data_IF_934531817389
#
_entry.id   IF_934531817389
#
_cell.length_a   1.000
_cell.length_b   1.000
_cell.length_c   1.000
_cell.angle_alpha   90.00
_cell.angle_beta   90.00
_cell.angle_gamma   90.00
#
_symmetry.space_group_name_H-M   'P 1'
#
loop_
_entity.id
_entity.type
_entity.pdbx_description
1 polymer ?
#
# COMPACT_ATOMS: atom_id res chain seq x y z
N UNK A 1 38.80 -35.12 24.39
CA UNK A 1 37.88 -35.93 24.53
C UNK A 1 37.14 -34.75 25.44
N UNK A 2 36.72 -33.76 24.58
CA UNK A 2 35.44 -32.97 25.59
C UNK A 2 34.38 -32.38 23.98
N UNK A 3 33.91 -33.36 23.82
CA UNK A 3 32.58 -33.43 23.15
C UNK A 3 32.08 -31.98 23.39
N UNK A 4 31.38 -31.06 22.52
CA UNK A 4 30.00 -30.63 21.44
C UNK A 4 29.13 -30.40 22.91
N UNK A 5 29.90 -28.78 23.39
CA UNK A 5 28.59 -27.91 23.81
C UNK A 5 27.98 -26.93 22.37
N UNK A 6 27.26 -27.77 21.42
CA UNK A 6 26.32 -27.36 21.04
C UNK A 6 25.69 -26.34 22.04
N UNK A 7 26.05 -24.62 21.83
CA UNK A 7 25.42 -23.49 21.57
C UNK A 7 24.98 -23.24 20.08
N UNK A 8 23.64 -23.80 19.76
CA UNK A 8 22.99 -23.19 18.66
C UNK A 8 22.60 -21.49 18.75
N UNK A 9 23.51 -20.71 18.61
CA UNK A 9 23.12 -19.48 18.27
C UNK A 9 21.68 -19.00 16.68
N UNK A 10 20.59 -19.90 16.92
CA UNK A 10 19.66 -19.19 16.10
C UNK A 10 19.52 -18.06 15.87
N UNK A 11 20.30 -17.18 15.24
CA UNK A 11 19.91 -15.87 14.68
C UNK A 11 18.24 -15.98 14.17
N UNK A 12 17.76 -15.45 15.25
CA UNK A 12 16.20 -14.90 14.61
C UNK A 12 16.22 -13.78 14.05
N UNK A 13 16.24 -14.13 12.93
CA UNK A 13 16.50 -12.96 11.58
C UNK A 13 14.65 -12.92 11.21
N UNK A 14 14.42 -11.77 11.72
CA UNK A 14 12.83 -11.48 11.79
C UNK A 14 12.70 -11.39 10.20
N UNK A 15 11.93 -12.17 9.87
CA UNK A 15 11.23 -11.88 8.46
C UNK A 15 10.22 -11.06 8.59
N UNK A 16 10.36 -9.95 8.44
CA UNK A 16 9.70 -8.75 8.20
C UNK A 16 8.60 -9.37 6.97
N UNK A 17 7.68 -10.04 7.16
CA UNK A 17 6.66 -10.34 5.32
C UNK A 17 6.56 -9.05 5.13
N UNK A 18 6.71 -8.10 4.71
CA UNK A 18 5.73 -7.08 3.65
C UNK A 18 4.84 -7.91 2.71
N UNK A 19 3.43 -7.84 3.65
CA UNK A 19 2.71 -7.97 2.37
C UNK A 19 2.52 -6.86 1.47
N UNK A 20 3.15 -6.66 0.60
CA UNK A 20 2.76 -5.96 -0.82
C UNK A 20 1.17 -6.06 -1.24
N UNK A 21 0.33 -5.66 -0.61
CA UNK A 21 -1.04 -5.87 -0.74
C UNK A 21 -1.29 -5.19 -2.11
N UNK A 22 -1.44 -5.93 -3.24
CA UNK A 22 -1.79 -6.03 -4.48
C UNK A 22 -3.10 -5.71 -4.56
N UNK A 23 -3.66 -4.99 -3.90
CA UNK A 23 -4.94 -4.50 -4.51
C UNK A 23 -4.74 -3.37 -5.11
N UNK A 24 -5.70 -3.32 -6.09
CA UNK A 24 -5.89 -2.15 -6.95
C UNK A 24 -7.10 -1.06 -6.59
N UNK A 25 -6.24 0.62 -6.35
CA UNK A 25 -7.67 1.30 -6.11
C UNK A 25 -7.36 2.27 -7.49
N UNK A 26 -8.11 3.66 -6.76
CA UNK A 26 -8.85 4.22 -8.08
C UNK A 26 -7.84 5.80 -7.29
N UNK A 27 -7.52 6.35 -8.65
CA UNK A 27 -7.02 7.84 -8.50
C UNK A 27 -7.79 8.50 -9.48
N UNK A 28 -8.16 10.24 -9.15
CA UNK A 28 -8.44 11.03 -9.72
C UNK A 28 -6.91 11.51 -10.62
N UNK A 29 -6.58 11.13 -12.00
CA UNK A 29 -5.32 11.92 -12.63
C UNK A 29 -5.32 13.02 -12.78
N UNK A 30 -4.77 13.41 -12.01
CA UNK A 30 -4.69 15.38 -11.58
C UNK A 30 -3.40 15.38 -10.72
N UNK A 31 -2.71 16.33 -11.09
CA UNK A 31 -1.19 16.86 -10.99
C UNK A 31 -1.65 17.30 -9.11
N UNK A 32 -3.17 17.89 -9.08
CA UNK A 32 -3.09 18.22 -7.66
C UNK A 32 -4.02 17.31 -6.98
N UNK A 33 -4.17 16.32 -7.69
CA UNK A 33 -5.27 15.12 -6.42
C UNK A 33 -3.83 14.66 -5.46
N UNK A 34 -4.98 14.20 -3.86
CA UNK A 34 -3.99 14.24 -2.78
C UNK A 34 -4.23 12.84 -2.56
N UNK A 35 -5.17 11.73 -3.16
CA UNK A 35 -5.97 11.00 -2.83
C UNK A 35 -5.96 9.63 -3.47
N UNK A 36 -6.33 8.43 -3.07
CA UNK A 36 -6.27 7.21 -3.68
C UNK A 36 -7.56 6.86 -2.93
N UNK A 37 -8.61 5.77 -3.90
CA UNK A 37 -10.13 5.43 -3.41
C UNK A 37 -9.96 4.14 -3.50
N UNK A 38 -10.24 3.28 -2.10
CA UNK A 38 -10.66 1.58 -2.50
C UNK A 38 -12.01 1.45 -3.47
N UNK A 39 -12.76 2.16 -3.55
CA UNK A 39 -14.27 2.25 -4.49
C UNK A 39 -13.87 3.39 -5.85
N UNK A 40 -14.57 2.59 -6.93
CA UNK A 40 -14.82 4.10 -8.07
C UNK A 40 -15.44 4.86 -7.92
N UNK A 41 -16.72 4.44 -7.08
CA UNK A 41 -18.14 5.59 -6.92
C UNK A 41 -17.69 5.89 -5.36
N UNK A 42 -16.25 6.00 -5.00
CA UNK A 42 -16.25 6.96 -3.46
C UNK A 42 -16.54 8.66 -4.12
N UNK A 43 -17.64 8.81 -2.53
CA UNK A 43 -17.93 10.41 -2.73
C UNK A 43 -17.29 11.45 -2.97
N UNK A 44 -15.69 11.22 -2.36
CA UNK A 44 -14.13 11.84 -2.73
C UNK A 44 -13.91 12.15 -4.10
N UNK A 45 -14.63 11.01 -5.10
CA UNK A 45 -14.05 11.11 -6.68
C UNK A 45 -15.01 12.18 -7.33
N UNK A 46 -16.52 12.42 -6.39
CA UNK A 46 -17.68 13.06 -7.32
C UNK A 46 -17.10 14.28 -7.77
N UNK A 47 -15.70 15.30 -7.44
CA UNK A 47 -15.03 16.60 -7.71
C UNK A 47 -14.05 16.32 -8.81
N UNK A 48 -13.63 14.90 -9.52
CA UNK A 48 -12.56 14.74 -10.09
C UNK A 48 -12.95 15.05 -11.36
N UNK A 49 -12.37 16.15 -11.78
CA UNK A 49 -12.33 16.68 -13.73
C UNK A 49 -11.45 16.30 -14.25
N UNK A 50 -11.00 15.21 -14.01
CA UNK A 50 -9.69 14.66 -15.34
C UNK A 50 -10.59 12.98 -14.93
N UNK A 51 -9.94 11.96 -15.88
CA UNK A 51 -9.81 11.09 -15.52
C UNK A 51 -9.80 9.51 -14.28
N UNK A 52 -10.40 9.19 -14.08
CA UNK A 52 -10.80 8.24 -12.64
C UNK A 52 -9.67 6.73 -13.32
N UNK A 53 -8.72 6.43 -12.65
CA UNK A 53 -7.75 5.50 -12.95
C UNK A 53 -7.13 4.37 -12.09
N UNK A 54 -7.86 3.38 -12.59
CA UNK A 54 -7.57 1.90 -11.59
C UNK A 54 -5.46 1.79 -11.46
N UNK A 55 -4.95 1.73 -10.32
CA UNK A 55 -3.33 1.51 -10.32
C UNK A 55 -3.54 0.79 -9.55
N UNK A 56 -2.46 0.31 -8.94
CA UNK A 56 -1.96 -0.52 -8.03
C UNK A 56 -1.66 0.50 -6.49
N UNK A 57 -2.33 -0.08 -5.27
CA UNK A 57 -1.85 0.91 -4.28
C UNK A 57 -0.33 1.33 -3.82
N UNK A 58 0.61 0.16 -4.41
CA UNK A 58 2.05 0.51 -4.74
C UNK A 58 2.44 1.70 -5.41
N UNK A 59 1.28 2.09 -6.47
CA UNK A 59 1.33 3.23 -7.32
C UNK A 59 1.36 4.35 -6.95
N UNK A 60 0.22 4.11 -6.26
CA UNK A 60 -0.58 5.09 -5.13
C UNK A 60 0.22 5.86 -4.24
N UNK A 61 0.98 5.08 -3.27
CA UNK A 61 1.59 5.27 -2.39
C UNK A 61 3.01 6.18 -2.83
N UNK A 62 3.43 5.58 -3.86
CA UNK A 62 4.97 6.27 -4.49
C UNK A 62 4.69 7.29 -5.13
N UNK A 63 3.21 7.65 -5.37
CA UNK A 63 2.76 8.85 -5.64
C UNK A 63 2.52 9.64 -4.77
N UNK A 64 2.60 9.36 -3.41
CA UNK A 64 2.36 10.24 -2.62
C UNK A 64 0.97 10.28 -2.33
N UNK A 65 0.25 9.55 -2.53
CA UNK A 65 -1.15 9.70 -2.28
C UNK A 65 -1.76 9.05 -1.24
N UNK A 66 -2.54 9.73 -0.28
CA UNK A 66 -3.08 9.16 0.85
C UNK A 66 -4.46 8.67 0.88
N UNK A 67 -5.14 7.91 1.61
CA UNK A 67 -6.36 6.86 1.40
C UNK A 67 -7.54 8.66 1.47
N UNK A 68 -8.43 8.20 1.07
CA UNK A 68 -9.75 9.03 0.99
C UNK A 68 -10.37 8.50 2.53
N UNK A 69 -11.00 9.98 2.85
CA UNK A 69 -11.55 9.86 4.68
C UNK A 69 -12.73 9.57 4.25
N UNK A 70 -13.68 9.20 2.88
CA UNK A 70 -14.75 8.88 2.65
C UNK A 70 -14.54 7.86 2.28
N UNK A 71 -14.50 6.51 2.30
CA UNK A 71 -14.27 5.12 2.00
C UNK A 71 -15.59 4.52 2.79
N UNK A 72 -16.81 4.88 2.63
CA UNK A 72 -17.71 3.90 3.39
C UNK A 72 -18.35 2.83 2.36
#
# INVERSE_FOLDING_TARGET
MKKLLLISSIALTSLSFTSSTYYDVYICDSTTAKKYHLKKDCRGLSNCKAEVKKITLTKAKELKRTLCGWED
#
